data_IF_305441165123
#
_entry.id   IF_305441165123
#
_cell.length_a   1.000
_cell.length_b   1.000
_cell.length_c   1.000
_cell.angle_alpha   90.00
_cell.angle_beta   90.00
_cell.angle_gamma   90.00
#
_symmetry.space_group_name_H-M   'P 1'
#
loop_
_entity.id
_entity.type
_entity.pdbx_description
1 polymer ?
#
# COMPACT_ATOMS: atom_id res chain seq x y z
N UNK A 1 14.79 22.13 3.22
CA UNK A 1 14.46 21.11 2.83
C UNK A 1 14.91 19.37 3.51
N UNK A 2 14.04 18.83 3.81
CA UNK A 2 14.38 17.14 3.97
C UNK A 2 15.17 16.90 2.73
N UNK A 3 16.63 16.23 2.70
CA UNK A 3 17.19 15.20 1.61
C UNK A 3 16.85 14.29 1.66
N UNK A 4 17.24 13.59 2.93
CA UNK A 4 17.51 12.69 3.17
C UNK A 4 16.88 12.19 4.68
N UNK A 5 16.60 10.77 4.73
CA UNK A 5 15.67 10.14 5.83
C UNK A 5 16.26 8.66 6.36
N UNK A 6 16.14 8.26 8.20
CA UNK A 6 16.45 6.84 8.20
C UNK A 6 15.03 7.10 8.73
N UNK A 7 14.42 5.37 9.33
CA UNK A 7 13.16 4.97 9.37
C UNK A 7 14.02 4.88 11.03
N UNK A 8 14.86 4.14 11.29
CA UNK A 8 15.05 4.14 12.87
C UNK A 8 16.63 4.75 13.04
N UNK A 9 16.07 5.15 14.72
CA UNK A 9 17.87 5.80 15.10
C UNK A 9 19.26 5.34 14.85
N UNK A 10 19.07 4.19 14.88
CA UNK A 10 20.08 2.67 14.64
C UNK A 10 20.32 2.32 13.22
N UNK A 11 19.62 2.78 12.05
CA UNK A 11 20.17 2.60 11.10
C UNK A 11 21.39 3.31 10.36
N UNK A 12 22.11 2.33 9.75
CA UNK A 12 23.38 2.67 9.48
C UNK A 12 23.52 3.44 8.08
N UNK A 13 22.95 3.07 7.07
CA UNK A 13 21.83 3.71 6.14
C UNK A 13 20.98 4.67 6.01
N UNK A 14 21.30 6.25 5.13
CA UNK A 14 20.37 7.05 5.05
C UNK A 14 19.69 7.08 3.37
N UNK A 15 18.01 6.89 3.08
CA UNK A 15 17.56 7.32 2.08
C UNK A 15 17.73 8.81 1.50
N UNK A 16 17.97 8.77 0.10
CA UNK A 16 17.66 9.71 -0.54
C UNK A 16 16.01 10.30 -0.71
N UNK A 17 15.52 11.26 -0.34
CA UNK A 17 14.37 11.84 -0.95
C UNK A 17 14.12 12.58 -2.32
N UNK A 18 15.33 13.16 -2.18
CA UNK A 18 15.49 14.04 -3.54
C UNK A 18 17.25 13.38 -4.44
N UNK A 19 17.04 13.97 -5.58
CA UNK A 19 18.82 13.92 -5.92
C UNK A 19 19.48 14.55 -5.00
N UNK A 20 20.93 14.07 -5.06
CA UNK A 20 21.93 14.82 -4.10
C UNK A 20 23.33 14.56 -4.62
N UNK A 21 23.74 15.90 -4.85
CA UNK A 21 25.24 16.00 -5.96
C UNK A 21 26.40 15.65 -4.58
N UNK A 22 27.40 14.95 -5.29
CA UNK A 22 28.64 14.69 -4.68
C UNK A 22 29.73 16.02 -3.91
N UNK A 23 29.67 16.08 -2.56
CA UNK A 23 29.83 17.39 -2.19
C UNK A 23 29.00 18.12 -1.04
N UNK A 24 27.80 17.09 -1.33
CA UNK A 24 27.03 18.15 -0.66
C UNK A 24 26.56 17.79 0.58
N UNK A 25 26.53 18.28 1.57
CA UNK A 25 25.94 18.02 3.24
C UNK A 25 24.76 17.91 3.10
N UNK A 26 24.76 16.85 3.75
CA UNK A 26 23.26 16.24 4.25
C UNK A 26 22.92 16.18 5.88
N UNK A 27 21.85 16.70 6.37
CA UNK A 27 21.79 16.38 8.02
C UNK A 27 20.39 15.37 7.78
N UNK A 28 21.33 13.95 8.49
CA UNK A 28 20.39 13.28 8.77
C UNK A 28 20.04 12.68 10.18
N UNK A 29 19.31 12.62 11.13
CA UNK A 29 18.95 12.09 12.78
C UNK A 29 20.39 13.10 13.26
N UNK A 30 19.89 15.01 12.79
CA UNK A 30 20.93 15.66 13.68
C UNK A 30 22.49 15.34 13.63
N UNK A 31 22.86 14.59 12.96
CA UNK A 31 24.86 14.58 12.19
C UNK A 31 24.39 14.98 10.79
N UNK A 32 25.53 15.70 10.66
CA UNK A 32 25.85 16.26 9.30
C UNK A 32 26.78 15.01 8.75
N UNK A 33 26.25 14.69 7.40
CA UNK A 33 27.23 13.71 6.16
C UNK A 33 27.85 14.56 4.77
N UNK A 34 29.08 14.16 4.34
CA UNK A 34 29.35 14.78 3.08
C UNK A 34 28.78 13.70 2.58
N UNK A 35 28.12 13.79 1.75
CA UNK A 35 27.98 13.02 0.34
C UNK A 35 28.81 12.77 -0.72
N UNK A 36 29.79 12.00 -1.05
CA UNK A 36 31.16 11.47 -2.04
C UNK A 36 30.20 11.81 -3.18
N UNK A 37 29.51 10.77 -3.54
CA UNK A 37 29.21 10.58 -5.39
C UNK A 37 27.35 11.10 -5.31
N UNK A 38 27.42 11.49 -6.71
CA UNK A 38 26.03 11.62 -6.91
C UNK A 38 25.10 10.58 -6.29
N UNK A 39 23.97 10.68 -5.37
CA UNK A 39 23.01 10.01 -4.95
C UNK A 39 21.60 10.16 -6.01
N UNK A 40 21.19 8.70 -6.44
CA UNK A 40 19.67 9.30 -7.01
C UNK A 40 18.64 9.50 -5.97
N UNK A 41 17.87 9.80 -6.29
CA UNK A 41 16.42 9.51 -5.25
C UNK A 41 16.12 8.32 -4.92
N UNK A 42 15.77 7.96 -4.06
CA UNK A 42 15.59 6.62 -3.09
C UNK A 42 16.47 5.65 -3.12
N UNK A 43 17.64 6.25 -3.68
CA UNK A 43 18.81 5.27 -3.45
C UNK A 43 19.36 5.39 -1.49
N UNK A 44 20.17 4.84 -0.94
CA UNK A 44 20.34 4.47 0.03
C UNK A 44 22.39 5.13 -0.12
N UNK A 45 22.64 5.81 1.14
CA UNK A 45 23.95 6.26 1.28
C UNK A 45 24.39 5.90 2.96
N UNK A 46 25.59 5.29 3.60
CA UNK A 46 26.57 4.85 4.33
C UNK A 46 26.13 6.56 4.86
N UNK A 47 25.86 6.33 6.22
CA UNK A 47 26.05 7.34 7.61
C UNK A 47 27.34 6.96 8.24
N UNK A 48 27.98 5.92 8.31
CA UNK A 48 29.74 5.76 8.65
C UNK A 48 30.27 5.00 7.75
N UNK A 49 31.43 4.56 8.02
CA UNK A 49 32.53 3.71 7.50
C UNK A 49 31.92 2.50 7.64
N UNK A 50 32.32 1.41 6.98
CA UNK A 50 31.94 -0.02 6.93
C UNK A 50 33.46 -0.84 6.07
N UNK A 51 33.85 -1.53 6.75
CA UNK A 51 34.97 -2.39 6.22
C UNK A 51 34.17 -3.64 5.79
N UNK A 52 34.66 -4.63 5.11
CA UNK A 52 34.95 -5.32 4.38
C UNK A 52 34.17 -6.79 5.50
N UNK A 53 33.13 -7.26 5.64
CA UNK A 53 32.44 -8.29 6.29
C UNK A 53 31.31 -7.66 7.25
N UNK A 54 31.12 -6.24 7.22
CA UNK A 54 30.74 -5.43 8.46
C UNK A 54 28.98 -5.82 8.19
N UNK A 55 28.03 -5.47 9.02
CA UNK A 55 26.80 -5.36 8.71
C UNK A 55 26.20 -3.92 8.49
N UNK A 56 24.91 -3.72 7.72
CA UNK A 56 24.40 -2.98 7.08
C UNK A 56 22.88 -2.86 8.25
N UNK A 57 22.55 -2.05 8.88
CA UNK A 57 21.25 -1.95 9.24
C UNK A 57 20.66 -0.97 8.46
N UNK A 58 18.96 -1.31 8.43
CA UNK A 58 17.77 -0.45 8.20
C UNK A 58 17.08 -1.23 8.98
N UNK A 59 16.51 -0.02 9.08
CA UNK A 59 14.59 -0.20 9.93
C UNK A 59 15.57 -0.66 11.17
N UNK A 60 16.14 -0.93 11.74
CA UNK A 60 16.68 -1.51 12.51
C UNK A 60 17.00 -3.18 12.99
N UNK A 61 17.32 -3.61 11.34
CA UNK A 61 17.46 -4.97 11.00
C UNK A 61 18.58 -4.93 10.05
N UNK A 62 19.22 -6.36 10.13
CA UNK A 62 20.29 -6.38 8.94
C UNK A 62 19.90 -6.55 7.88
N UNK A 63 20.24 -5.47 6.97
CA UNK A 63 20.08 -6.10 5.63
C UNK A 63 21.03 -6.78 4.18
N UNK A 64 22.20 -6.43 4.93
CA UNK A 64 23.30 -6.88 4.52
C UNK A 64 24.47 -6.91 4.71
N UNK A 65 25.74 -7.38 4.07
CA UNK A 65 27.02 -7.39 4.35
C UNK A 65 27.59 -6.96 3.38
N UNK A 66 28.67 -5.31 3.61
CA UNK A 66 29.63 -4.98 2.91
C UNK A 66 30.61 -5.86 2.24
N UNK A 67 30.52 -6.12 0.68
CA UNK A 67 31.20 -6.70 0.02
C UNK A 67 32.89 -6.19 -0.29
N UNK A 68 33.16 -5.25 0.22
CA UNK A 68 33.98 -4.08 0.39
C UNK A 68 34.05 -2.51 1.57
N UNK A 69 35.09 -2.23 1.46
CA UNK A 69 35.22 -0.94 2.72
C UNK A 69 33.98 0.10 1.86
N UNK A 70 33.10 0.64 2.53
CA UNK A 70 32.16 1.58 2.58
C UNK A 70 32.15 3.09 3.22
N UNK A 71 33.26 4.07 2.75
CA UNK A 71 32.97 4.89 3.38
C UNK A 71 31.85 6.00 3.87
N UNK A 72 31.64 6.37 4.86
CA UNK A 72 30.53 7.36 5.15
C UNK A 72 30.39 8.05 3.82
N UNK A 73 29.14 8.62 3.32
CA UNK A 73 28.61 9.45 2.40
C UNK A 73 28.58 8.79 0.70
N UNK A 74 29.05 7.55 0.57
CA UNK A 74 29.19 6.76 -0.54
C UNK A 74 27.92 5.60 -0.69
N UNK A 75 27.47 5.79 -1.99
CA UNK A 75 26.43 5.02 -2.19
C UNK A 75 26.26 3.40 -1.86
N UNK A 76 25.39 3.22 -1.53
CA UNK A 76 25.20 1.66 -0.74
C UNK A 76 24.56 0.98 -2.63
N UNK A 77 24.71 0.09 -2.78
CA UNK A 77 24.66 -0.91 -4.52
C UNK A 77 24.78 -1.98 -4.08
N UNK A 78 23.90 -2.78 -5.25
CA UNK A 78 24.29 -4.24 -5.76
C UNK A 78 25.78 -4.65 -5.44
N UNK A 79 26.58 -3.69 -5.49
CA UNK A 79 27.88 -4.15 -5.99
C UNK A 79 28.62 -4.04 -5.14
N UNK A 80 28.66 -3.07 -4.14
CA UNK A 80 29.21 -3.32 -2.47
C UNK A 80 28.35 -4.11 -1.44
N UNK A 81 27.23 -4.45 -1.56
CA UNK A 81 26.43 -5.04 -0.49
C UNK A 81 25.66 -6.31 -0.85
N UNK A 82 26.53 -7.39 -0.40
CA UNK A 82 25.45 -8.56 -0.47
C UNK A 82 24.37 -8.51 0.87
N UNK A 83 23.04 -9.25 -0.07
CA UNK A 83 21.90 -9.43 1.44
C UNK A 83 22.05 -10.02 2.27
N UNK A 84 22.27 -10.44 3.18
CA UNK A 84 22.10 -10.84 4.28
C UNK A 84 20.92 -10.54 5.86
N UNK A 85 20.49 -11.81 6.21
CA UNK A 85 19.50 -11.43 7.14
C UNK A 85 20.03 -12.13 8.17
N UNK A 86 18.90 -11.53 9.60
CA UNK A 86 19.26 -12.53 10.78
C UNK A 86 18.83 -13.60 10.92
N UNK A 87 19.78 -14.78 11.24
CA UNK A 87 19.56 -15.97 11.57
C UNK A 87 18.25 -15.93 12.27
N UNK A 88 17.10 -16.65 11.74
CA UNK A 88 15.96 -17.10 12.59
C UNK A 88 16.14 -18.09 13.66
N UNK A 89 15.99 -17.43 14.83
CA UNK A 89 16.09 -18.39 16.19
C UNK A 89 14.94 -18.36 17.07
N UNK A 90 14.09 -19.62 17.30
CA UNK A 90 12.92 -18.85 18.75
C UNK A 90 13.84 -19.18 20.31
N UNK A 91 14.80 -19.65 20.42
CA UNK A 91 15.86 -19.25 21.21
C UNK A 91 16.35 -18.26 21.90
N UNK A 92 16.63 -17.37 20.67
CA UNK A 92 16.93 -15.75 20.78
C UNK A 92 16.57 -15.15 20.83
N UNK A 93 14.87 -15.05 20.72
CA UNK A 93 14.01 -13.79 20.34
C UNK A 93 13.71 -13.30 22.18
N UNK A 94 14.36 -12.78 22.09
CA UNK A 94 13.87 -11.38 23.00
C UNK A 94 12.58 -11.18 23.08
N UNK A 95 11.56 -11.27 23.87
CA UNK A 95 10.52 -10.44 23.85
C UNK A 95 10.53 -9.31 23.80
N UNK A 96 9.76 -9.13 22.58
CA UNK A 96 9.97 -8.05 22.12
C UNK A 96 9.04 -7.10 22.76
N UNK A 97 9.42 -6.03 23.63
CA UNK A 97 8.68 -4.96 24.29
C UNK A 97 7.79 -4.20 23.47
N UNK A 98 6.86 -4.93 23.28
CA UNK A 98 5.60 -3.71 22.41
C UNK A 98 4.76 -2.81 23.61
N UNK A 99 5.41 -1.74 23.36
CA UNK A 99 4.51 -0.25 23.68
C UNK A 99 3.33 -0.13 23.12
N UNK A 100 2.01 -0.15 23.80
CA UNK A 100 1.00 0.45 22.96
C UNK A 100 1.32 1.11 22.91
N UNK A 101 0.86 2.28 21.90
CA UNK A 101 0.53 3.32 21.18
C UNK A 101 -0.84 3.67 22.55
N UNK A 102 -0.79 4.92 22.73
CA UNK A 102 -1.48 6.05 23.42
C UNK A 102 -2.76 5.91 22.05
N UNK A 103 -3.39 5.52 22.82
CA UNK A 103 -5.16 5.41 21.60
C UNK A 103 -6.70 6.31 22.16
N UNK A 104 -5.87 7.35 23.55
CA UNK A 104 -6.71 8.09 24.63
C UNK A 104 -7.70 8.73 23.43
N UNK A 105 -7.20 9.70 22.70
CA UNK A 105 -7.60 10.68 21.54
C UNK A 105 -8.79 10.26 20.56
N UNK A 106 -8.79 8.85 20.33
CA UNK A 106 -9.86 8.31 19.76
C UNK A 106 -10.92 7.39 20.30
N UNK A 107 -10.73 7.57 21.82
CA UNK A 107 -11.46 6.52 22.60
C UNK A 107 -13.17 6.79 22.37
N UNK A 108 -13.44 7.89 22.22
CA UNK A 108 -14.99 8.36 21.64
C UNK A 108 -15.41 8.95 20.46
N UNK A 109 -14.40 8.63 19.55
CA UNK A 109 -14.47 8.49 18.11
C UNK A 109 -15.60 6.68 17.82
N UNK A 110 -16.85 7.92 17.60
CA UNK A 110 -17.81 6.61 16.80
C UNK A 110 -18.03 7.12 15.39
N UNK A 111 -19.07 6.00 14.95
CA UNK A 111 -18.97 5.89 13.13
C UNK A 111 -20.90 4.88 13.42
N UNK A 112 -21.61 5.94 12.41
CA UNK A 112 -22.74 4.92 12.66
C UNK A 112 -22.69 3.74 11.92
N UNK A 113 -22.77 2.60 12.77
CA UNK A 113 -22.72 0.84 11.79
C UNK A 113 -23.94 0.47 11.87
N UNK A 114 -24.35 -0.33 11.52
CA UNK A 114 -25.27 -1.41 11.26
C UNK A 114 -24.79 -2.82 12.94
N UNK A 115 -25.51 -2.39 13.56
CA UNK A 115 -25.47 -3.25 15.05
C UNK A 115 -25.88 -4.79 14.28
N UNK A 116 -25.24 -5.46 15.26
CA UNK A 116 -25.43 -7.45 14.72
C UNK A 116 -26.17 -8.05 16.03
N UNK A 117 -26.98 -8.82 16.33
CA UNK A 117 -27.37 -9.66 17.50
C UNK A 117 -26.34 -10.04 18.15
N UNK A 118 -25.57 -10.32 17.67
CA UNK A 118 -23.59 -10.85 18.36
C UNK A 118 -22.95 -10.11 18.83
N UNK A 119 -23.16 -8.67 18.49
CA UNK A 119 -22.14 -7.49 18.95
C UNK A 119 -21.34 -6.62 18.05
N UNK A 120 -21.30 -7.87 16.77
CA UNK A 120 -20.67 -6.76 15.88
C UNK A 120 -21.34 -5.88 15.38
N UNK A 121 -20.35 -4.82 14.75
CA UNK A 121 -21.00 -3.59 14.32
C UNK A 121 -20.13 -3.36 12.39
N UNK A 122 -21.10 -3.86 11.49
CA UNK A 122 -21.10 -3.52 10.36
C UNK A 122 -20.65 -2.03 9.95
N UNK A 123 -19.87 -1.71 8.82
CA UNK A 123 -19.55 -0.63 7.99
C UNK A 123 -20.50 -0.40 6.68
N UNK A 124 -21.28 -1.46 6.19
CA UNK A 124 -22.35 -1.80 5.28
C UNK A 124 -23.52 -2.69 5.65
N UNK A 125 -24.77 -2.70 5.28
CA UNK A 125 -25.56 -3.72 5.21
C UNK A 125 -25.61 -4.14 3.91
N UNK A 126 -25.49 -5.42 3.21
CA UNK A 126 -25.65 -6.17 2.38
C UNK A 126 -26.22 -7.09 2.16
N UNK A 127 -27.28 -7.56 1.26
CA UNK A 127 -28.49 -9.07 1.54
C UNK A 127 -27.42 -9.60 -0.03
N UNK A 128 -26.89 -10.84 1.01
CA UNK A 128 -26.42 -12.07 -0.01
C UNK A 128 -26.87 -12.95 -0.35
N UNK A 129 -27.47 -13.58 -1.66
CA UNK A 129 -28.48 -14.83 -1.81
C UNK A 129 -27.67 -15.33 -2.48
N UNK A 130 -27.77 -16.72 -2.28
CA UNK A 130 -26.88 -17.60 -2.28
C UNK A 130 -28.01 -19.26 -3.09
N UNK A 131 -27.85 -19.70 -4.03
CA UNK A 131 -28.31 -20.58 -4.47
C UNK A 131 -28.06 -22.10 -4.17
N UNK A 132 -28.29 -22.75 -3.67
CA UNK A 132 -27.87 -24.31 -3.00
C UNK A 132 -27.79 -25.09 -4.31
N UNK A 133 -28.49 -25.09 -5.23
CA UNK A 133 -28.25 -25.65 -6.26
C UNK A 133 -28.54 -24.86 -7.58
N UNK A 134 -28.37 -25.25 -8.77
CA UNK A 134 -27.78 -24.36 -9.99
C UNK A 134 -29.21 -24.27 -10.72
N UNK A 135 -30.41 -25.02 -10.64
CA UNK A 135 -31.35 -25.02 -10.84
C UNK A 135 -31.94 -23.77 -10.72
N UNK A 136 -31.48 -23.11 -9.65
CA UNK A 136 -32.44 -21.98 -8.45
C UNK A 136 -31.06 -20.29 -9.62
N UNK A 137 -30.41 -20.67 -10.05
CA UNK A 137 -29.83 -18.86 -10.62
C UNK A 137 -30.74 -18.27 -11.61
N UNK A 138 -32.02 -19.01 -12.21
CA UNK A 138 -32.84 -18.25 -13.07
C UNK A 138 -33.94 -17.46 -12.28
N UNK A 139 -33.93 -18.04 -10.88
CA UNK A 139 -35.09 -17.52 -9.87
C UNK A 139 -34.64 -16.17 -9.46
N UNK A 140 -33.48 -16.52 -8.71
CA UNK A 140 -32.24 -15.53 -7.85
C UNK A 140 -32.43 -14.31 -9.15
N UNK A 141 -31.98 -14.20 -10.44
CA UNK A 141 -31.85 -13.12 -11.04
C UNK A 141 -33.49 -12.62 -11.28
N UNK A 142 -34.33 -13.26 -11.30
CA UNK A 142 -35.79 -12.90 -11.34
C UNK A 142 -35.80 -11.94 -10.05
N UNK A 143 -35.57 -12.28 -8.81
CA UNK A 143 -36.35 -11.92 -7.42
C UNK A 143 -35.02 -10.27 -7.38
N UNK A 144 -34.16 -10.32 -7.77
CA UNK A 144 -32.84 -9.55 -7.88
C UNK A 144 -33.71 -8.35 -8.80
N UNK A 145 -33.94 -8.86 -10.26
CA UNK A 145 -34.56 -8.00 -11.20
C UNK A 145 -36.00 -6.77 -10.72
N UNK A 146 -36.85 -7.99 -9.89
CA UNK A 146 -37.66 -7.42 -9.34
C UNK A 146 -37.48 -6.27 -7.76
N UNK A 147 -36.61 -6.36 -7.12
CA UNK A 147 -36.00 -5.63 -6.29
C UNK A 147 -35.10 -4.86 -6.56
N UNK A 148 -34.39 -4.39 -7.67
CA UNK A 148 -33.90 -3.26 -8.41
C UNK A 148 -34.87 -2.60 -8.71
N UNK A 149 -35.65 -3.01 -9.17
CA UNK A 149 -36.99 -2.19 -9.53
C UNK A 149 -37.69 -1.43 -8.71
N UNK A 150 -37.98 -2.34 -8.05
CA UNK A 150 -39.05 -1.72 -6.99
C UNK A 150 -38.30 -0.58 -6.15
N UNK A 151 -37.01 -0.62 -5.43
CA UNK A 151 -35.92 -0.24 -4.96
C UNK A 151 -35.66 0.84 -5.78
N UNK A 152 -35.40 1.36 -7.19
CA UNK A 152 -35.07 2.21 -8.02
C UNK A 152 -33.63 2.36 -8.44
N UNK A 153 -32.73 0.61 -7.82
CA UNK A 153 -31.54 0.56 -8.32
C UNK A 153 -31.69 0.05 -9.67
N UNK A 154 -32.56 -0.02 -10.27
CA UNK A 154 -32.52 -0.46 -12.08
C UNK A 154 -31.59 0.45 -13.07
N UNK A 155 -30.64 -0.13 -13.23
CA UNK A 155 -29.71 0.75 -13.97
C UNK A 155 -30.61 0.74 -15.84
N UNK A 156 -30.30 2.10 -16.56
CA UNK A 156 -30.80 2.06 -17.20
C UNK A 156 -30.46 0.93 -18.85
N UNK A 157 -31.08 0.09 -19.15
CA UNK A 157 -30.66 -0.69 -20.09
C UNK A 157 -30.43 0.10 -21.24
N UNK A 158 -29.13 0.37 -21.54
CA UNK A 158 -28.62 1.22 -23.30
C UNK A 158 -28.95 0.60 -24.49
N UNK A 159 -29.51 -0.36 -24.16
CA UNK A 159 -30.22 -1.46 -25.76
C UNK A 159 -31.57 -1.05 -25.51
N UNK A 160 -32.28 -0.61 -24.57
CA UNK A 160 -33.64 -0.16 -24.69
C UNK A 160 -33.67 1.12 -25.30
N UNK A 161 -32.92 2.02 -25.37
CA UNK A 161 -32.76 3.48 -25.77
C UNK A 161 -32.81 3.64 -27.43
N UNK A 162 -31.82 1.95 -27.93
CA UNK A 162 -31.52 1.89 -29.11
C UNK A 162 -32.74 1.32 -29.58
N UNK A 163 -33.66 0.48 -28.96
CA UNK A 163 -34.66 -0.16 -29.30
C UNK A 163 -35.75 0.48 -29.77
N UNK A 164 -35.97 1.35 -29.08
CA UNK A 164 -37.32 2.63 -28.63
C UNK A 164 -36.63 3.63 -30.16
N UNK A 165 -35.27 3.84 -30.24
CA UNK A 165 -34.90 4.97 -31.28
C UNK A 165 -35.44 4.11 -32.93
N UNK A 166 -35.26 2.46 -32.69
CA UNK A 166 -35.36 1.80 -33.94
C UNK A 166 -37.04 1.81 -34.60
N UNK A 167 -38.01 1.71 -33.19
CA UNK A 167 -39.42 1.87 -32.90
C UNK A 167 -40.00 3.28 -33.58
N UNK A 168 -39.13 4.52 -33.29
CA UNK A 168 -39.40 5.85 -33.61
C UNK A 168 -39.05 5.23 -35.45
N UNK A 169 -38.27 4.79 -35.56
CA UNK A 169 -37.25 5.07 -37.01
C UNK A 169 -38.43 3.89 -37.90
N UNK A 170 -38.87 3.03 -37.51
CA UNK A 170 -40.16 2.50 -37.91
C UNK A 170 -41.54 3.00 -38.43
N UNK A 171 -42.02 3.29 -36.82
CA UNK A 171 -42.79 4.00 -37.03
C UNK A 171 -43.70 5.08 -38.29
N UNK A 172 -41.99 6.31 -38.03
CA UNK A 172 -41.90 6.95 -38.85
C UNK A 172 -41.75 7.18 -40.49
N UNK A 173 -41.62 5.70 -40.75
CA UNK A 173 -41.45 5.02 -42.05
C UNK A 173 -39.83 5.15 -42.98
N UNK A 174 -38.67 5.70 -41.85
CA UNK A 174 -37.74 6.07 -41.96
C UNK A 174 -36.78 5.08 -41.79
N UNK A 175 -36.75 4.13 -42.48
CA UNK A 175 -35.62 2.72 -42.54
C UNK A 175 -34.82 2.70 -43.19
N UNK A 176 -34.83 3.70 -43.78
CA UNK A 176 -33.14 3.87 -44.60
C UNK A 176 -32.78 5.24 -43.91
N UNK A 177 -31.96 5.23 -43.26
CA UNK A 177 -30.66 5.70 -43.04
C UNK A 177 -29.19 5.17 -42.71
N UNK A 178 -28.59 5.21 -43.18
CA UNK A 178 -27.23 4.78 -43.24
C UNK A 178 -26.22 5.54 -41.87
#
# INVERSE_FOLDING_TARGET
MTEAITIHQKDDVAVALTEIPGGTKVTVNGQEVTVKEYIKSKHKFALKDFDKGDEIHMYNVTVGVAQEAIKTGEAITTENLTHKSDTFSIENREKASWSKPDVSKWKDVTFDGYHREDGQVGTANYWLVFPLVFCENRNIETIKKAFNKALGFEKEDPYVGMVNTLVERYENNNLNGG
#
